data_IF_496011520760
#
_entry.id   IF_496011520760
#
_cell.length_a   1.000
_cell.length_b   1.000
_cell.length_c   1.000
_cell.angle_alpha   90.00
_cell.angle_beta   90.00
_cell.angle_gamma   90.00
#
_symmetry.space_group_name_H-M   'P 1'
#
loop_
_entity.id
_entity.type
_entity.pdbx_description
1 polymer ?
#
# COMPACT_ATOMS: atom_id res chain seq x y z
N UNK A 1 -6.90 12.23 -5.01
CA UNK A 1 -5.64 12.86 -4.77
C UNK A 1 -5.40 12.24 -3.32
N UNK A 2 -5.83 12.19 -2.46
CA UNK A 2 -6.02 12.25 -1.21
C UNK A 2 -5.31 10.49 -0.70
N UNK A 3 -5.60 9.46 -1.46
CA UNK A 3 -5.28 8.17 -1.46
C UNK A 3 -3.34 8.21 -1.88
N UNK A 4 -3.50 8.69 -2.66
CA UNK A 4 -1.86 8.59 -2.98
C UNK A 4 -0.91 9.14 -1.65
N UNK A 5 -1.77 10.49 -1.61
CA UNK A 5 -1.01 10.76 -0.32
C UNK A 5 -0.90 10.17 0.62
N UNK A 6 -1.52 9.34 1.16
CA UNK A 6 -2.02 8.36 2.45
C UNK A 6 -0.92 7.51 2.11
N UNK A 7 -0.82 6.85 0.28
CA UNK A 7 0.30 5.61 0.48
C UNK A 7 2.05 6.32 0.65
N UNK A 8 2.12 7.21 0.32
CA UNK A 8 3.14 7.85 0.26
C UNK A 8 3.68 8.08 1.89
N UNK A 9 2.95 8.87 2.44
CA UNK A 9 3.16 8.95 3.98
C UNK A 9 3.29 7.28 4.60
N UNK A 10 2.09 6.46 4.57
CA UNK A 10 2.37 5.16 4.97
C UNK A 10 3.65 4.40 4.85
N UNK A 11 4.58 4.52 3.58
CA UNK A 11 5.75 3.66 2.83
C UNK A 11 6.65 4.75 4.01
N UNK A 12 6.96 6.23 3.90
CA UNK A 12 8.09 6.56 4.39
C UNK A 12 7.47 6.42 5.63
N UNK A 13 6.47 6.35 6.47
CA UNK A 13 6.84 6.27 7.59
C UNK A 13 7.40 4.53 8.42
N UNK A 14 6.93 3.64 7.16
CA UNK A 14 7.35 2.54 7.41
C UNK A 14 8.56 2.31 7.24
N UNK A 15 9.32 3.32 6.09
CA UNK A 15 10.87 3.32 5.79
C UNK A 15 11.83 4.02 7.23
N UNK A 16 10.97 4.89 7.59
CA UNK A 16 11.74 5.27 8.86
C UNK A 16 12.08 4.72 9.97
N UNK A 17 11.04 3.39 10.36
CA UNK A 17 11.11 2.48 11.31
C UNK A 17 12.08 1.73 10.97
N UNK A 18 12.24 1.17 9.84
CA UNK A 18 13.33 0.40 9.72
C UNK A 18 14.81 0.59 9.49
N UNK A 19 14.97 2.18 9.17
CA UNK A 19 15.90 3.13 9.07
C UNK A 19 16.34 2.69 11.29
N UNK A 20 15.73 3.31 12.16
CA UNK A 20 15.46 2.77 13.39
C UNK A 20 16.02 1.77 14.13
N UNK A 21 15.16 0.63 13.50
CA UNK A 21 15.14 -0.64 13.53
C UNK A 21 16.70 -1.23 13.52
N UNK A 22 17.25 -0.77 11.99
CA UNK A 22 18.41 -0.83 11.82
C UNK A 22 19.86 -0.45 12.18
N UNK A 23 19.29 0.93 12.69
CA UNK A 23 20.66 1.54 13.58
C UNK A 23 20.95 0.95 14.49
N UNK A 24 19.56 0.08 15.48
CA UNK A 24 20.19 -0.99 17.12
C UNK A 24 20.18 0.09 18.54
N UNK A 25 19.88 1.32 18.17
CA UNK A 25 19.95 2.29 19.25
C UNK A 25 18.64 2.36 20.36
N UNK A 26 17.56 1.68 20.13
CA UNK A 26 16.18 0.98 20.53
C UNK A 26 16.45 0.11 21.99
N UNK A 27 15.77 0.80 22.36
CA UNK A 27 15.50 -0.53 23.42
C UNK A 27 15.28 -1.81 23.36
N UNK A 28 14.86 -2.73 23.69
CA UNK A 28 14.07 -4.34 23.28
C UNK A 28 12.71 -4.05 23.47
N UNK A 29 11.91 -2.92 24.45
CA UNK A 29 10.73 -2.75 24.81
C UNK A 29 10.38 -1.82 23.76
N UNK A 30 11.18 -0.73 22.81
CA UNK A 30 10.84 0.46 21.74
C UNK A 30 10.90 -0.22 20.48
N UNK A 31 12.02 -1.44 20.01
CA UNK A 31 12.39 -2.05 19.22
C UNK A 31 11.01 -2.97 18.90
N UNK A 32 10.79 -3.65 19.75
CA UNK A 32 8.91 -4.33 19.72
C UNK A 32 7.94 -3.74 19.53
N UNK A 33 8.05 -2.29 20.12
CA UNK A 33 6.99 -1.41 19.59
C UNK A 33 7.26 -0.98 18.17
N UNK A 34 8.06 -0.76 17.74
CA UNK A 34 8.36 -0.19 16.26
C UNK A 34 8.17 -1.12 15.53
N UNK A 35 8.66 -2.27 15.58
CA UNK A 35 7.92 -3.67 14.96
C UNK A 35 6.96 -3.82 14.87
N UNK A 36 6.24 -3.93 15.55
CA UNK A 36 4.03 -3.66 15.47
C UNK A 36 3.82 -3.12 14.39
N UNK A 37 4.66 -1.76 14.97
CA UNK A 37 3.98 -0.75 14.32
C UNK A 37 4.42 -0.84 12.34
N UNK A 38 5.42 -1.42 12.60
CA UNK A 38 6.15 -1.33 10.95
C UNK A 38 5.18 -2.61 10.26
N UNK A 39 4.90 -3.47 10.70
CA UNK A 39 3.76 -4.74 10.55
C UNK A 39 2.72 -3.59 10.15
N UNK A 40 2.14 -3.06 11.06
CA UNK A 40 0.60 -2.49 10.88
C UNK A 40 0.77 -1.85 9.55
N UNK A 41 1.89 -0.77 9.28
CA UNK A 41 1.96 0.25 8.08
C UNK A 41 1.74 -0.76 6.81
N UNK A 42 3.06 -1.76 6.81
CA UNK A 42 2.98 -2.81 6.11
C UNK A 42 2.07 -3.35 5.28
N UNK A 43 0.85 -3.90 6.27
CA UNK A 43 -0.42 -4.19 5.49
C UNK A 43 -1.36 -3.19 5.04
N UNK A 44 -0.95 -2.08 5.64
CA UNK A 44 -1.58 -1.12 5.25
C UNK A 44 -1.44 -0.56 3.77
N UNK A 45 0.21 -0.62 3.79
CA UNK A 45 0.24 -0.25 2.20
C UNK A 45 0.24 -1.27 1.24
N UNK A 46 0.17 -2.69 1.31
CA UNK A 46 -0.50 -4.05 0.65
C UNK A 46 -2.06 -3.63 0.78
N UNK A 47 -2.77 -3.00 1.63
CA UNK A 47 -4.56 -3.08 1.15
C UNK A 47 -4.51 -1.89 -0.02
N UNK A 48 -3.56 -0.66 0.16
CA UNK A 48 -3.77 0.23 -0.81
C UNK A 48 -3.63 0.02 -2.14
N UNK A 49 -2.51 -0.74 -2.29
CA UNK A 49 -2.27 -1.42 -3.71
C UNK A 49 -2.93 -2.10 -4.28
N UNK A 50 -3.68 -3.61 -3.42
CA UNK A 50 -4.93 -4.18 -3.71
C UNK A 50 -6.15 -3.42 -3.94
N UNK A 51 -5.93 -2.69 -3.22
CA UNK A 51 -7.65 -1.66 -3.87
C UNK A 51 -6.88 -0.40 -5.15
N UNK A 52 -5.82 -0.09 -5.52
CA UNK A 52 -5.57 0.32 -6.52
C UNK A 52 -5.86 -0.80 -7.70
N UNK A 53 -5.05 -2.13 -7.85
CA UNK A 53 -5.51 -3.22 -8.31
C UNK A 53 -6.67 -3.41 -8.98
N UNK A 54 -7.16 -3.73 -8.24
CA UNK A 54 -8.90 -3.65 -8.30
C UNK A 54 -9.59 -2.70 -8.80
N UNK A 55 -8.97 -1.34 -8.76
CA UNK A 55 -9.59 -0.31 -9.57
C UNK A 55 -9.45 -0.41 -11.20
N UNK A 56 -7.93 -0.72 -11.31
CA UNK A 56 -7.26 -1.02 -12.53
C UNK A 56 -8.37 -1.77 -13.09
N UNK A 57 -8.46 -3.08 -12.43
CA UNK A 57 -8.94 -4.65 -13.45
C UNK A 57 -10.53 -3.70 -12.94
N UNK A 58 -11.01 -3.17 -12.68
CA UNK A 58 -12.56 -2.92 -12.91
C UNK A 58 -12.46 -1.79 -13.74
N UNK A 59 -11.86 -0.92 -14.39
CA UNK A 59 -11.67 -0.06 -15.41
C UNK A 59 -11.19 -0.42 -16.87
N UNK A 60 -10.74 -1.80 -16.26
CA UNK A 60 -9.78 -2.38 -17.90
C UNK A 60 -11.00 -3.16 -18.42
N UNK A 61 -11.59 -3.94 -17.33
CA UNK A 61 -12.92 -4.90 -18.01
C UNK A 61 -14.30 -4.19 -18.02
N UNK A 62 -14.47 -2.49 -17.62
CA UNK A 62 -15.70 -1.99 -18.03
C UNK A 62 -15.77 -1.35 -19.64
N UNK A 63 -13.96 -1.61 -20.60
CA UNK A 63 -13.65 -0.75 -21.40
C UNK A 63 -14.03 -1.63 -22.21
N UNK A 64 -14.02 -3.20 -22.15
CA UNK A 64 -14.24 -4.26 -23.10
C UNK A 64 -15.32 -4.69 -23.59
N UNK A 65 -16.54 -4.37 -22.70
CA UNK A 65 -17.71 -4.34 -23.44
C UNK A 65 -18.11 -3.40 -24.07
N UNK A 66 -17.38 -2.85 -25.34
CA UNK A 66 -18.10 -1.69 -26.62
C UNK A 66 -17.69 -2.36 -27.73
N UNK A 67 -17.50 -3.50 -28.03
CA UNK A 67 -16.82 -3.35 -29.34
C UNK A 67 -17.22 -5.04 -29.71
N UNK A 68 -18.50 -5.22 -30.32
CA UNK A 68 -19.77 -6.53 -30.55
C UNK A 68 -20.74 -6.48 -31.22
N UNK A 69 -21.26 -5.10 -31.49
CA UNK A 69 -22.49 -4.97 -32.12
C UNK A 69 -21.85 -4.40 -33.79
N UNK A 70 -21.92 -5.32 -34.61
CA UNK A 70 -22.02 -5.49 -36.03
C UNK A 70 -21.96 -6.62 -36.55
N UNK A 71 -23.10 -7.06 -36.66
CA UNK A 71 -24.25 -7.33 -38.00
C UNK A 71 -23.87 -8.12 -38.68
N UNK A 72 -24.37 -9.77 -38.32
CA UNK A 72 -24.95 -10.50 -39.10
C UNK A 72 -26.07 -11.88 -38.75
#
# INVERSE_FOLDING_TARGET
MTKTIHFEKTITELEDIVSQLEKGELSLEDSLKQFEKGITLARKCQEILTQAEQKIEMLSSSKTIDNGKADD
#
